data_IF_004707193171
#
_entry.id   IF_004707193171
#
_cell.length_a   1.000
_cell.length_b   1.000
_cell.length_c   1.000
_cell.angle_alpha   90.00
_cell.angle_beta   90.00
_cell.angle_gamma   90.00
#
_symmetry.space_group_name_H-M   'P 1'
#
loop_
_entity.id
_entity.type
_entity.pdbx_description
1 polymer ?
#
# COMPACT_ATOMS: atom_id res chain seq x y z
N UNK A 1 -21.61 -9.04 41.39
CA UNK A 1 -22.77 -9.43 40.09
C UNK A 1 -22.39 -7.98 39.13
N UNK A 2 -21.83 -7.49 38.51
CA UNK A 2 -22.19 -6.37 37.30
C UNK A 2 -23.51 -5.82 37.33
N UNK A 3 -23.76 -4.70 37.82
CA UNK A 3 -24.98 -4.23 37.34
C UNK A 3 -25.58 -2.73 36.27
N UNK A 4 -26.13 -3.18 35.23
CA UNK A 4 -26.10 -2.21 34.20
C UNK A 4 -27.58 -2.15 33.34
N UNK A 5 -27.66 -0.87 32.87
CA UNK A 5 -29.43 -1.29 31.84
C UNK A 5 -30.45 -1.95 33.13
N UNK A 6 -30.33 -1.69 34.44
CA UNK A 6 -31.42 -2.26 35.25
C UNK A 6 -31.66 -3.48 35.31
N UNK A 7 -30.49 -4.49 34.92
CA UNK A 7 -30.63 -5.78 35.24
C UNK A 7 -28.79 -5.69 35.35
N UNK A 8 -29.04 -7.46 36.69
CA UNK A 8 -27.61 -8.27 37.33
C UNK A 8 -27.74 -8.92 35.88
N UNK A 9 -26.21 -8.88 35.56
CA UNK A 9 -24.94 -9.25 34.42
C UNK A 9 -24.56 -10.42 35.04
N UNK A 10 -23.84 -11.57 34.29
CA UNK A 10 -23.42 -12.42 35.09
C UNK A 10 -21.71 -12.29 34.31
N UNK A 11 -21.50 -11.01 33.67
CA UNK A 11 -20.38 -10.36 33.25
C UNK A 11 -20.41 -9.17 33.23
N UNK A 12 -19.59 -8.29 32.87
CA UNK A 12 -18.81 -6.94 33.15
C UNK A 12 -19.50 -6.78 31.41
N UNK A 13 -19.80 -5.66 31.32
CA UNK A 13 -19.86 -4.50 30.41
C UNK A 13 -18.77 -4.79 29.42
N UNK A 14 -17.38 -4.48 29.64
CA UNK A 14 -15.92 -4.74 29.45
C UNK A 14 -15.81 -6.25 28.96
N UNK A 15 -15.97 -7.02 29.90
CA UNK A 15 -16.22 -8.67 29.35
C UNK A 15 -16.70 -9.04 28.18
N UNK A 16 -18.17 -8.62 28.33
CA UNK A 16 -18.83 -8.69 26.82
C UNK A 16 -18.55 -8.43 25.89
N UNK A 17 -17.84 -6.88 25.86
CA UNK A 17 -17.62 -6.69 24.48
C UNK A 17 -15.93 -7.33 24.20
N UNK A 18 -15.42 -6.77 24.85
CA UNK A 18 -14.05 -7.98 24.68
C UNK A 18 -14.18 -9.27 24.07
N UNK A 19 -15.48 -10.10 24.96
CA UNK A 19 -15.61 -11.39 24.41
C UNK A 19 -16.86 -11.60 22.71
N UNK A 20 -17.23 -10.75 22.78
CA UNK A 20 -17.52 -10.05 20.92
C UNK A 20 -16.89 -9.84 20.01
N UNK A 21 -15.15 -9.00 20.68
CA UNK A 21 -14.66 -8.52 19.89
C UNK A 21 -13.25 -9.78 19.65
N UNK A 22 -13.41 -10.43 20.16
CA UNK A 22 -12.74 -11.75 20.42
C UNK A 22 -13.40 -12.99 19.17
N UNK A 23 -14.54 -12.97 19.98
CA UNK A 23 -15.21 -13.96 18.79
C UNK A 23 -15.39 -13.21 16.86
N UNK A 24 -15.28 -12.23 16.94
CA UNK A 24 -15.28 -11.44 15.29
C UNK A 24 -14.04 -11.40 15.32
N UNK A 25 -13.12 -11.64 15.71
CA UNK A 25 -11.71 -11.72 15.43
C UNK A 25 -11.30 -13.46 14.73
N UNK A 26 -11.71 -14.18 15.88
CA UNK A 26 -11.65 -15.42 15.42
C UNK A 26 -12.79 -15.99 14.09
N UNK A 27 -13.64 -15.58 13.81
CA UNK A 27 -14.99 -15.45 12.64
C UNK A 27 -14.05 -14.98 11.62
N UNK A 28 -13.58 -13.71 11.75
CA UNK A 28 -12.83 -12.65 10.87
C UNK A 28 -11.74 -13.84 10.00
N UNK A 29 -10.68 -14.07 10.95
CA UNK A 29 -9.48 -15.15 11.08
C UNK A 29 -9.56 -16.61 10.15
N UNK A 30 -10.98 -17.24 10.97
CA UNK A 30 -11.46 -18.24 10.05
C UNK A 30 -12.19 -17.75 8.56
N UNK A 31 -12.64 -16.73 7.82
CA UNK A 31 -12.95 -16.39 6.85
C UNK A 31 -12.17 -16.37 5.92
N UNK A 32 -10.86 -15.25 6.32
CA UNK A 32 -9.38 -15.05 5.95
C UNK A 32 -8.95 -16.21 5.31
N UNK A 33 -8.90 -17.50 6.26
CA UNK A 33 -8.15 -18.76 6.15
C UNK A 33 -8.93 -19.44 4.52
N UNK A 34 -10.04 -19.03 4.17
CA UNK A 34 -10.78 -20.09 3.29
C UNK A 34 -11.58 -18.74 1.71
N UNK A 35 -11.27 -18.18 2.25
CA UNK A 35 -11.89 -16.50 1.20
C UNK A 35 -10.73 -15.05 1.02
N UNK A 36 -10.61 -14.85 -0.34
CA UNK A 36 -9.94 -13.54 -0.46
C UNK A 36 -10.90 -12.17 -0.54
N UNK A 37 -11.10 -11.17 -0.40
CA UNK A 37 -12.18 -10.14 -0.42
C UNK A 37 -10.92 -9.36 -1.81
N UNK A 38 -12.52 -8.57 -2.27
CA UNK A 38 -11.61 -7.79 -3.26
C UNK A 38 -10.48 -6.58 -3.08
N UNK A 39 -10.68 -6.11 -1.89
CA UNK A 39 -9.25 -5.61 -0.79
C UNK A 39 -8.27 -6.17 -0.95
N UNK A 40 -8.13 -7.49 0.31
CA UNK A 40 -6.94 -8.05 -0.37
C UNK A 40 -6.33 -8.68 -1.01
N UNK A 41 -7.29 -8.89 -2.09
CA UNK A 41 -6.47 -9.13 -3.27
C UNK A 41 -5.85 -8.04 -3.65
N UNK A 42 -6.31 -6.98 -4.10
CA UNK A 42 -5.32 -5.30 -4.20
C UNK A 42 -4.34 -4.99 -3.38
N UNK A 43 -4.24 -5.63 -2.16
CA UNK A 43 -3.22 -5.46 -0.72
C UNK A 43 -2.10 -6.30 -1.40
N UNK A 44 -2.79 -7.55 -2.20
CA UNK A 44 -1.34 -8.39 -3.54
C UNK A 44 -1.43 -8.09 -4.65
N UNK A 45 -1.55 -7.05 -4.74
CA UNK A 45 -1.20 -5.93 -5.82
C UNK A 45 -2.33 -6.68 -7.09
N UNK A 46 -3.18 -7.41 -7.16
CA UNK A 46 -4.20 -7.26 -8.08
C UNK A 46 -4.89 -6.12 -8.43
N UNK A 47 -5.17 -5.64 -9.37
CA UNK A 47 -6.09 -5.24 -10.56
C UNK A 47 -7.25 -6.07 -10.84
N UNK A 48 -8.09 -5.08 -11.12
CA UNK A 48 -9.42 -5.50 -11.83
C UNK A 48 -9.65 -5.96 -12.98
N UNK A 49 -8.87 -6.05 -13.63
CA UNK A 49 -8.66 -6.83 -15.00
C UNK A 49 -8.07 -7.60 -15.05
N UNK A 50 -7.01 -7.86 -13.80
CA UNK A 50 -6.54 -9.13 -13.36
C UNK A 50 -7.48 -10.34 -13.18
N UNK A 51 -8.37 -9.89 -11.85
CA UNK A 51 -9.27 -10.35 -10.87
C UNK A 51 -9.97 -10.84 -12.49
N UNK A 52 -10.99 -10.33 -13.32
CA UNK A 52 -11.52 -10.65 -14.27
C UNK A 52 -10.69 -11.84 -15.45
N UNK A 53 -9.76 -11.51 -15.43
CA UNK A 53 -8.86 -12.28 -16.19
C UNK A 53 -8.15 -14.00 -16.04
N UNK A 54 -8.24 -13.88 -14.67
CA UNK A 54 -7.51 -14.65 -13.82
C UNK A 54 -7.84 -15.52 -12.94
N UNK A 55 -9.25 -14.72 -12.38
CA UNK A 55 -10.50 -15.26 -11.76
C UNK A 55 -11.64 -15.89 -11.93
N UNK A 56 -12.02 -16.99 -11.56
CA UNK A 56 -13.49 -16.76 -11.50
C UNK A 56 -14.53 -15.73 -11.17
N UNK A 57 -15.67 -15.39 -11.30
CA UNK A 57 -16.53 -14.96 -10.89
C UNK A 57 -16.93 -15.09 -9.50
N UNK A 58 -16.67 -13.99 -8.45
CA UNK A 58 -16.93 -13.99 -7.40
C UNK A 58 -17.98 -14.99 -6.85
N UNK A 59 -17.83 -15.73 -5.68
CA UNK A 59 -18.78 -16.24 -4.84
C UNK A 59 -19.40 -15.64 -3.80
N UNK A 60 -20.64 -16.08 -2.80
CA UNK A 60 -21.52 -15.20 -1.99
C UNK A 60 -20.40 -15.60 -0.80
N UNK A 61 -19.69 -15.07 -0.11
CA UNK A 61 -19.25 -15.34 1.07
C UNK A 61 -19.61 -14.60 2.36
N UNK A 62 -20.94 -15.27 2.77
CA UNK A 62 -21.48 -14.44 3.74
C UNK A 62 -22.28 -13.38 2.92
N UNK A 63 -21.78 -12.15 3.93
CA UNK A 63 -22.66 -10.41 3.08
C UNK A 63 -21.51 -9.90 1.94
N UNK A 64 -20.51 -10.70 1.68
CA UNK A 64 -19.79 -9.84 0.84
C UNK A 64 -19.40 -11.16 -0.61
N UNK A 65 -18.91 -10.40 -1.83
CA UNK A 65 -18.97 -11.75 -2.60
C UNK A 65 -17.56 -11.52 -2.66
N UNK A 66 -16.70 -12.68 -2.33
CA UNK A 66 -15.32 -12.88 -2.12
C UNK A 66 -14.52 -14.33 -3.35
N UNK A 67 -13.17 -14.13 -3.22
CA UNK A 67 -12.88 -15.30 -3.77
C UNK A 67 -12.41 -16.49 -3.06
N UNK A 68 -12.02 -17.65 -3.63
CA UNK A 68 -11.68 -18.59 -2.56
C UNK A 68 -10.34 -18.50 -2.82
N UNK A 69 -9.67 -19.46 -1.44
CA UNK A 69 -8.29 -19.09 -1.41
C UNK A 69 -7.51 -20.06 -2.52
N UNK A 70 -7.97 -21.11 -2.73
CA UNK A 70 -7.49 -22.22 -3.65
C UNK A 70 -7.43 -22.00 -5.02
N UNK A 71 -8.23 -20.86 -5.82
CA UNK A 71 -8.60 -20.59 -7.05
C UNK A 71 -7.65 -18.98 -6.87
N UNK A 72 -7.21 -18.77 -6.36
CA UNK A 72 -6.56 -17.55 -5.80
C UNK A 72 -5.02 -17.99 -6.09
N UNK A 73 -4.85 -18.84 -5.04
CA UNK A 73 -3.04 -19.41 -4.82
C UNK A 73 -3.04 -20.49 -6.23
N UNK A 74 -4.45 -20.92 -6.97
CA UNK A 74 -4.17 -21.80 -8.73
C UNK A 74 -3.42 -20.88 -9.43
N UNK A 75 -4.07 -19.75 -9.51
CA UNK A 75 -3.99 -18.71 -10.14
C UNK A 75 -2.52 -17.63 -10.15
N UNK A 76 -1.95 -17.73 -8.80
CA UNK A 76 -0.58 -16.92 -8.50
C UNK A 76 0.18 -18.16 -9.14
N UNK A 77 0.01 -19.41 -9.17
CA UNK A 77 0.81 -20.10 -9.84
C UNK A 77 0.97 -21.04 -11.17
N UNK A 78 -0.33 -19.98 -11.85
CA UNK A 78 -0.27 -19.93 -13.31
C UNK A 78 1.38 -19.52 -13.83
N UNK A 79 2.12 -19.56 -14.98
CA UNK A 79 2.89 -18.71 -15.72
C UNK A 79 2.73 -17.76 -16.11
N UNK A 80 1.68 -17.85 -16.91
CA UNK A 80 0.95 -16.57 -17.15
C UNK A 80 0.75 -15.20 -15.77
N UNK A 81 0.41 -15.97 -15.38
CA UNK A 81 0.11 -15.00 -14.03
C UNK A 81 1.40 -14.41 -13.21
N UNK A 82 2.45 -15.23 -13.34
CA UNK A 82 3.54 -14.94 -12.43
C UNK A 82 4.44 -13.79 -13.82
N UNK A 83 4.34 -14.08 -14.55
CA UNK A 83 4.88 -12.98 -15.71
C UNK A 83 3.75 -11.68 -16.21
N UNK A 84 2.47 -11.86 -15.85
CA UNK A 84 1.81 -10.55 -15.49
C UNK A 84 2.31 -10.07 -14.66
N UNK A 85 2.66 -10.36 -13.33
CA UNK A 85 2.48 -10.14 -11.82
C UNK A 85 4.20 -9.42 -11.99
N UNK A 86 5.02 -10.35 -12.51
CA UNK A 86 6.78 -9.38 -12.87
C UNK A 86 6.31 -8.01 -13.79
N UNK A 87 5.31 -7.96 -14.66
CA UNK A 87 5.48 -6.77 -15.41
C UNK A 87 5.13 -5.91 -15.10
N UNK A 88 3.91 -6.02 -13.91
CA UNK A 88 3.46 -5.51 -12.76
C UNK A 88 4.51 -4.83 -11.36
N UNK A 89 4.58 -5.82 -10.88
CA UNK A 89 6.07 -5.39 -10.13
C UNK A 89 7.35 -4.69 -10.84
N UNK A 90 7.52 -4.24 -11.55
CA UNK A 90 8.62 -3.56 -12.61
C UNK A 90 7.71 -2.03 -13.00
N UNK A 91 6.53 -2.24 -13.67
CA UNK A 91 5.48 -0.90 -13.49
C UNK A 91 5.39 -0.46 -12.50
N UNK A 92 5.22 -0.88 -11.24
CA UNK A 92 5.06 0.15 -9.89
C UNK A 92 5.92 0.12 -9.33
N UNK A 93 7.66 -0.12 -9.15
CA UNK A 93 8.47 -0.08 -8.84
C UNK A 93 9.12 1.15 -9.62
N UNK A 94 8.94 1.60 -10.74
CA UNK A 94 9.54 2.69 -11.71
C UNK A 94 8.35 3.46 -11.38
N UNK A 95 7.47 3.41 -10.45
CA UNK A 95 6.54 4.68 -10.32
C UNK A 95 6.70 5.07 -8.50
N UNK A 96 7.58 4.31 -7.77
CA UNK A 96 7.79 4.19 -6.64
C UNK A 96 6.33 3.96 -5.48
N UNK A 97 5.88 3.23 -6.01
CA UNK A 97 4.10 2.41 -5.69
C UNK A 97 3.94 1.16 -5.00
N UNK A 98 5.26 0.68 -4.94
CA UNK A 98 5.50 -0.80 -4.19
C UNK A 98 4.95 -0.47 -2.95
N UNK A 99 4.28 -1.09 -2.25
CA UNK A 99 4.05 -1.07 -0.55
C UNK A 99 5.35 -1.27 0.13
N UNK A 100 6.66 -1.46 -0.29
CA UNK A 100 7.30 -1.32 0.41
C UNK A 100 8.56 -0.13 -0.17
N UNK A 101 7.85 0.92 -0.63
CA UNK A 101 8.36 1.85 -0.88
C UNK A 101 8.15 2.80 0.05
N UNK A 102 8.79 3.77 0.75
CA UNK A 102 8.96 4.75 1.10
C UNK A 102 8.67 5.61 0.47
N UNK A 103 6.90 6.48 0.62
CA UNK A 103 6.33 7.86 -0.28
C UNK A 103 6.56 9.11 0.38
N UNK A 104 7.03 10.12 0.25
CA UNK A 104 6.90 11.32 1.10
C UNK A 104 6.67 12.29 -0.12
N UNK A 105 6.19 13.74 0.02
CA UNK A 105 5.70 14.57 -0.60
C UNK A 105 6.59 16.02 -0.01
N UNK A 106 7.39 16.86 -0.46
CA UNK A 106 7.67 17.80 0.02
C UNK A 106 8.12 19.10 -0.79
N UNK A 107 7.61 20.06 -0.75
CA UNK A 107 7.66 21.27 -1.38
C UNK A 107 6.71 20.67 -3.02
N UNK A 108 7.85 20.63 -4.14
CA UNK A 108 7.52 20.52 -4.99
C UNK A 108 7.93 19.29 -5.70
N UNK A 109 8.16 18.58 -4.95
CA UNK A 109 8.44 16.82 -5.55
C UNK A 109 7.73 16.08 -4.55
N UNK A 110 7.35 14.75 -5.11
CA UNK A 110 7.19 13.48 -4.43
C UNK A 110 8.46 12.58 -4.69
N UNK A 111 8.74 11.60 -3.37
CA UNK A 111 9.98 10.97 -3.19
C UNK A 111 9.77 9.83 -2.96
N UNK A 112 10.44 9.28 -3.50
CA UNK A 112 10.18 7.31 -3.12
C UNK A 112 11.86 6.60 -3.37
N UNK A 113 11.90 6.16 -2.45
CA UNK A 113 13.02 4.83 -2.17
C UNK A 113 12.39 3.61 -1.49
N UNK A 114 13.06 2.42 -1.85
CA UNK A 114 12.96 1.41 -1.29
C UNK A 114 13.91 0.82 0.20
N UNK A 115 12.92 0.62 0.94
CA UNK A 115 13.42 0.67 2.36
C UNK A 115 14.40 -0.63 2.62
N UNK A 116 13.93 -1.35 2.19
CA UNK A 116 14.08 -3.03 1.98
C UNK A 116 15.16 -3.11 1.04
N UNK A 117 15.61 -2.14 -0.04
CA UNK A 117 16.99 -2.41 -0.63
C UNK A 117 17.70 -1.16 -0.33
N UNK A 118 18.55 -0.87 0.53
CA UNK A 118 19.24 0.75 1.15
C UNK A 118 20.37 0.84 -0.14
N UNK A 119 20.92 -0.13 -1.26
CA UNK A 119 21.87 -0.08 -2.01
C UNK A 119 21.42 1.02 -3.67
N UNK A 120 19.78 0.66 -3.49
CA UNK A 120 18.52 1.52 -4.62
C UNK A 120 18.98 2.77 -4.33
N UNK A 121 19.05 3.52 -5.09
CA UNK A 121 19.09 5.27 -5.37
C UNK A 121 17.49 5.93 -5.08
N UNK A 122 17.37 6.83 -4.34
CA UNK A 122 16.63 7.02 -3.92
C UNK A 122 16.10 8.22 -5.26
N UNK A 123 14.88 8.00 -5.49
CA UNK A 123 14.00 8.45 -6.50
C UNK A 123 13.08 9.90 -6.56
N UNK A 124 13.00 10.55 -7.19
CA UNK A 124 12.10 12.08 -7.01
C UNK A 124 11.59 12.33 -8.26
N UNK A 125 10.31 13.05 -8.04
CA UNK A 125 9.25 13.20 -9.38
C UNK A 125 9.01 14.91 -8.70
N UNK A 126 8.66 15.56 -9.90
CA UNK A 126 8.42 17.14 -9.77
C UNK A 126 6.91 17.21 -9.48
N UNK A 127 5.96 17.43 -8.78
CA UNK A 127 4.76 17.40 -8.32
C UNK A 127 4.27 18.72 -9.52
N UNK A 128 2.79 17.99 -10.02
CA UNK A 128 2.19 19.15 -11.00
C UNK A 128 1.20 19.59 -10.36
N UNK A 129 0.64 21.22 -10.15
CA UNK A 129 -0.52 21.67 -9.79
C UNK A 129 -1.87 21.25 -10.82
N UNK A 130 -2.67 20.55 -10.29
CA UNK A 130 -4.15 20.48 -10.64
C UNK A 130 -5.12 21.37 -9.95
N UNK A 131 -5.77 22.00 -11.04
CA UNK A 131 -6.80 23.33 -11.30
C UNK A 131 -7.87 22.32 -9.99
N UNK A 132 -8.55 21.17 -10.63
CA UNK A 132 -9.69 20.71 -10.11
C UNK A 132 -9.75 20.13 -8.86
N UNK A 133 -8.10 20.05 -8.35
CA UNK A 133 -8.10 19.67 -7.01
C UNK A 133 -7.59 20.72 -5.72
N UNK A 134 -7.11 21.42 -6.27
CA UNK A 134 -6.15 22.64 -5.84
C UNK A 134 -5.16 22.29 -4.97
N UNK A 135 -4.43 21.23 -5.50
CA UNK A 135 -3.82 20.54 -4.43
C UNK A 135 -2.35 20.47 -5.92
N UNK A 136 -1.02 20.06 -5.45
CA UNK A 136 -0.26 19.33 -5.95
C UNK A 136 -0.13 18.18 -6.10
N UNK A 137 0.62 17.88 -7.36
CA UNK A 137 -0.46 15.74 -7.76
C UNK A 137 0.99 15.50 -8.31
N UNK A 138 1.01 14.34 -8.36
CA UNK A 138 2.05 13.08 -8.54
C UNK A 138 2.08 12.78 -10.40
N UNK A 139 1.28 13.37 -11.11
CA UNK A 139 0.57 12.88 -12.24
C UNK A 139 1.86 12.67 -13.21
N UNK A 140 3.05 13.20 -13.24
CA UNK A 140 3.83 13.64 -14.40
C UNK A 140 4.51 11.83 -14.77
N UNK A 141 4.72 11.20 -13.66
CA UNK A 141 4.84 9.66 -13.96
C UNK A 141 6.51 9.76 -14.25
N UNK A 142 7.21 11.06 -14.06
CA UNK A 142 8.21 11.18 -14.89
C UNK A 142 9.45 10.90 -13.40
N UNK A 143 9.80 9.72 -12.89
CA UNK A 143 10.37 9.49 -11.52
C UNK A 143 12.32 10.06 -12.24
N UNK A 144 12.77 10.48 -11.40
CA UNK A 144 14.38 10.54 -11.84
C UNK A 144 15.25 9.90 -10.35
N UNK A 145 16.28 9.61 -10.65
CA UNK A 145 17.29 9.45 -9.94
C UNK A 145 17.92 10.35 -9.15
N UNK A 146 18.13 10.41 -7.26
CA UNK A 146 19.19 11.57 -6.85
C UNK A 146 20.39 10.93 -7.16
N UNK A 147 21.33 11.40 -6.48
CA UNK A 147 22.85 10.71 -6.21
C UNK A 147 22.84 10.08 -5.05
N UNK A 148 21.93 9.98 -4.13
CA UNK A 148 21.59 9.50 -3.10
C UNK A 148 21.15 8.45 -2.87
N UNK A 149 21.59 7.53 -2.26
CA UNK A 149 21.37 5.84 -1.66
C UNK A 149 20.67 5.58 -0.33
N UNK A 150 19.73 4.87 -0.53
CA UNK A 150 18.57 4.71 0.94
C UNK A 150 19.55 4.39 2.00
N UNK A 151 21.12 4.09 1.52
CA UNK A 151 21.64 3.72 2.59
C UNK A 151 22.38 4.55 3.63
N UNK A 152 22.10 5.88 2.44
CA UNK A 152 22.79 7.04 3.52
C UNK A 152 21.54 7.97 4.39
N UNK A 153 20.57 7.33 4.38
CA UNK A 153 19.25 7.60 5.39
C UNK A 153 18.76 6.51 6.02
N UNK A 154 19.75 5.81 6.55
CA UNK A 154 19.27 4.92 7.44
C UNK A 154 18.91 4.64 8.85
N UNK A 155 17.74 4.93 9.40
CA UNK A 155 17.44 5.32 10.72
C UNK A 155 16.34 6.76 10.75
N UNK A 156 16.46 7.69 9.59
CA UNK A 156 15.32 8.92 9.14
C UNK A 156 14.13 8.73 8.88
N UNK A 157 13.51 9.27 9.36
CA UNK A 157 12.22 9.53 9.06
C UNK A 157 12.48 9.93 7.19
N UNK A 158 10.71 9.58 7.06
CA UNK A 158 10.09 9.64 4.83
C UNK A 158 10.21 11.32 5.00
N UNK A 159 10.23 12.00 5.98
CA UNK A 159 9.86 13.71 5.77
C UNK A 159 11.70 14.22 5.81
N UNK A 160 12.42 13.76 6.32
CA UNK A 160 13.62 14.01 6.61
C UNK A 160 14.53 13.74 5.31
N UNK A 161 14.11 12.69 5.03
CA UNK A 161 14.80 12.31 3.82
C UNK A 161 13.96 13.32 2.44
N UNK A 162 12.94 13.51 2.47
CA UNK A 162 12.33 14.38 1.70
C UNK A 162 12.59 15.92 1.58
N UNK A 163 13.02 15.94 2.38
CA UNK A 163 13.56 17.69 3.21
C UNK A 163 15.35 17.46 2.22
N UNK A 164 15.75 16.45 2.78
CA UNK A 164 16.91 16.14 2.16
C UNK A 164 17.81 16.31 0.44
N UNK A 165 16.59 15.83 0.05
CA UNK A 165 16.64 15.30 -1.60
C UNK A 165 15.72 16.64 -1.87
N UNK A 166 14.75 17.17 -1.28
CA UNK A 166 14.50 18.63 -2.27
C UNK A 166 15.44 19.77 -1.98
N UNK A 167 16.26 19.92 -1.04
CA UNK A 167 17.65 21.13 -0.47
C UNK A 167 18.34 20.54 -1.81
N UNK A 168 18.61 19.65 -1.82
CA UNK A 168 19.70 19.07 -3.48
C UNK A 168 19.21 19.80 -4.89
N UNK A 169 17.81 19.25 -4.72
CA UNK A 169 17.34 19.48 -5.77
C UNK A 169 17.09 20.92 -6.22
N UNK A 170 17.07 21.67 -4.97
CA UNK A 170 16.59 23.58 -5.58
C UNK A 170 18.18 23.83 -5.65
N UNK A 171 19.30 23.40 -4.80
CA UNK A 171 20.87 23.76 -4.88
C UNK A 171 20.70 23.57 -6.47
N UNK A 172 20.73 22.49 -6.77
CA UNK A 172 21.11 22.59 -8.44
C UNK A 172 20.39 23.28 -9.32
N UNK A 173 19.13 23.70 -9.40
CA UNK A 173 18.52 24.14 -10.12
C UNK A 173 18.95 25.69 -9.56
N UNK A 174 19.62 26.48 -8.79
CA UNK A 174 20.35 27.39 -9.02
C UNK A 174 21.62 27.53 -9.72
N UNK A 175 22.19 26.52 -9.40
CA UNK A 175 23.54 26.96 -10.13
C UNK A 175 23.53 26.42 -11.66
N UNK A 176 22.36 25.95 -11.94
CA UNK A 176 22.08 26.48 -13.45
C UNK A 176 21.20 27.46 -14.13
N UNK A 177 21.22 28.55 -13.18
CA UNK A 177 20.32 29.74 -13.80
C UNK A 177 21.73 30.62 -14.75
N UNK A 178 21.33 30.73 -15.96
CA UNK A 178 22.34 31.82 -16.06
C UNK A 178 22.79 32.82 -15.81
#
# INVERSE_FOLDING_TARGET
MPYYNGRWHRYSEAERREFGQRKREEYSRDWHMTWFSRKGLKERLWTDSAIEKFLPPPQKAGPIRAWLRKDVLAAEKKDDFRAWMEKRKVWLDARCRLPDIAYATYGLLAIGWDIGAPDKLVRFQKLVWNEGRQDLTDYSHKWQTSPFTGAEFLGWTPDEVACAVCEWFISQSQENKP
#
